data_IF_964462159004
#
_entry.id   IF_964462159004
#
_cell.length_a   1.000
_cell.length_b   1.000
_cell.length_c   1.000
_cell.angle_alpha   90.00
_cell.angle_beta   90.00
_cell.angle_gamma   90.00
#
_symmetry.space_group_name_H-M   'P 1'
#
loop_
_entity.id
_entity.type
_entity.pdbx_description
1 polymer ?
#
# COMPACT_ATOMS: atom_id res chain seq x y z
N UNK A 1 18.98 -10.92 -25.39
CA UNK A 1 18.10 -11.47 -24.27
C UNK A 1 17.24 -10.23 -24.09
N UNK A 2 17.67 -8.87 -24.08
CA UNK A 2 16.46 -7.72 -23.86
C UNK A 2 15.03 -8.25 -24.90
N UNK A 3 15.44 -7.73 -26.50
CA UNK A 3 14.48 -8.44 -27.27
C UNK A 3 13.35 -8.82 -26.86
N UNK A 4 14.10 -10.33 -26.67
CA UNK A 4 13.69 -11.74 -26.24
C UNK A 4 12.43 -11.35 -25.38
N UNK A 5 13.17 -11.25 -24.05
CA UNK A 5 12.12 -10.67 -22.57
C UNK A 5 11.17 -9.79 -23.27
N UNK A 6 11.38 -8.95 -23.83
CA UNK A 6 10.03 -7.95 -23.95
C UNK A 6 9.19 -8.84 -24.76
N UNK A 7 9.86 -9.27 -25.98
CA UNK A 7 8.24 -10.10 -27.01
C UNK A 7 7.82 -11.04 -26.18
N UNK A 8 8.28 -12.00 -25.25
CA UNK A 8 7.41 -12.45 -24.21
C UNK A 8 6.95 -12.02 -23.35
N UNK A 9 7.07 -11.30 -22.75
CA UNK A 9 6.30 -10.31 -22.27
C UNK A 9 5.26 -9.86 -22.70
N UNK A 10 5.19 -9.20 -23.68
CA UNK A 10 4.27 -8.69 -24.98
C UNK A 10 3.37 -9.78 -24.99
N UNK A 11 3.81 -11.05 -24.99
CA UNK A 11 3.03 -12.20 -25.72
C UNK A 11 2.09 -13.11 -24.48
N UNK A 12 2.14 -12.29 -23.27
CA UNK A 12 1.32 -12.43 -22.13
C UNK A 12 2.02 -13.72 -21.36
N UNK A 13 3.34 -14.08 -21.11
CA UNK A 13 3.63 -14.78 -20.90
C UNK A 13 4.49 -14.37 -19.10
N UNK A 14 4.01 -15.28 -17.86
CA UNK A 14 3.90 -14.86 -16.82
C UNK A 14 5.21 -14.06 -16.26
N UNK A 15 5.09 -12.83 -16.09
CA UNK A 15 6.42 -12.22 -16.18
C UNK A 15 7.41 -13.03 -15.10
N UNK A 16 7.20 -13.96 -14.18
CA UNK A 16 8.69 -14.39 -13.69
C UNK A 16 9.33 -15.67 -14.29
N UNK A 17 8.79 -16.41 -15.17
CA UNK A 17 8.87 -17.20 -15.98
C UNK A 17 9.86 -16.23 -17.14
N UNK A 18 9.42 -15.52 -17.67
CA UNK A 18 9.79 -14.72 -18.57
C UNK A 18 11.15 -14.09 -18.27
N UNK A 19 11.62 -13.30 -16.96
CA UNK A 19 12.92 -13.03 -16.64
C UNK A 19 13.42 -14.61 -16.58
N UNK A 20 12.83 -15.18 -15.70
CA UNK A 20 14.08 -16.71 -15.41
C UNK A 20 14.71 -17.75 -16.58
N UNK A 21 13.30 -17.68 -17.68
CA UNK A 21 13.61 -18.28 -18.51
C UNK A 21 14.12 -17.97 -19.46
N UNK A 22 14.15 -16.26 -20.06
CA UNK A 22 14.97 -15.63 -20.68
C UNK A 22 16.65 -15.54 -20.55
N UNK A 23 16.69 -15.02 -19.01
CA UNK A 23 18.19 -15.45 -18.92
C UNK A 23 18.65 -16.65 -18.74
N UNK A 24 18.41 -17.81 -18.37
CA UNK A 24 18.34 -19.13 -18.30
C UNK A 24 18.96 -19.81 -19.95
N UNK A 25 17.93 -19.25 -20.82
CA UNK A 25 17.78 -19.12 -22.38
C UNK A 25 19.44 -19.17 -23.14
N UNK A 26 19.51 -17.55 -22.77
CA UNK A 26 20.21 -16.70 -23.20
C UNK A 26 22.00 -17.39 -22.77
N UNK A 27 21.93 -18.19 -21.02
CA UNK A 27 23.18 -18.55 -20.26
C UNK A 27 23.29 -19.92 -20.97
N UNK A 28 23.13 -20.42 -21.82
CA UNK A 28 22.39 -21.53 -22.24
C UNK A 28 23.50 -21.14 -23.70
N UNK A 29 22.78 -20.64 -24.40
CA UNK A 29 23.15 -19.89 -25.79
C UNK A 29 24.96 -19.56 -25.80
N UNK A 30 25.31 -18.21 -24.37
CA UNK A 30 26.65 -17.82 -24.23
C UNK A 30 27.33 -18.59 -24.03
N UNK A 31 26.68 -20.48 -22.96
CA UNK A 31 27.74 -21.24 -22.80
C UNK A 31 28.14 -21.93 -23.89
N UNK A 32 27.62 -22.50 -25.43
CA UNK A 32 27.59 -22.99 -26.17
C UNK A 32 28.56 -22.07 -27.14
N UNK A 33 28.30 -20.85 -27.26
CA UNK A 33 29.36 -19.79 -28.00
C UNK A 33 30.62 -19.71 -27.44
N UNK A 34 30.89 -19.49 -25.84
CA UNK A 34 32.33 -19.53 -25.50
C UNK A 34 31.87 -18.24 -24.46
N UNK A 35 30.79 -17.57 -24.49
CA UNK A 35 31.07 -16.20 -24.22
C UNK A 35 30.61 -16.26 -22.63
N UNK A 36 30.12 -17.17 -22.05
CA UNK A 36 29.61 -17.26 -20.78
C UNK A 36 29.70 -18.63 -20.56
N UNK A 37 30.26 -18.48 -19.20
CA UNK A 37 30.98 -19.61 -17.83
C UNK A 37 29.70 -20.27 -16.94
N UNK A 38 29.80 -21.75 -17.32
CA UNK A 38 28.18 -21.93 -16.37
C UNK A 38 28.33 -22.19 -15.22
N UNK A 39 29.90 -21.49 -14.34
CA UNK A 39 29.65 -21.73 -13.28
C UNK A 39 29.21 -20.30 -12.49
N UNK A 40 28.73 -19.32 -12.76
CA UNK A 40 27.97 -18.81 -12.55
C UNK A 40 26.73 -18.66 -12.29
N UNK A 41 26.13 -20.02 -13.05
CA UNK A 41 24.36 -20.46 -12.55
C UNK A 41 24.81 -21.07 -10.75
N UNK A 42 26.09 -21.42 -10.57
CA UNK A 42 26.09 -22.23 -9.22
C UNK A 42 26.04 -20.77 -8.15
N UNK A 43 25.99 -19.65 -8.29
CA UNK A 43 25.67 -18.68 -7.69
C UNK A 43 23.91 -18.80 -7.55
N UNK A 44 23.43 -19.19 -8.28
CA UNK A 44 21.53 -18.99 -8.32
C UNK A 44 21.05 -19.08 -6.87
N UNK A 45 21.79 -19.88 -5.79
CA UNK A 45 21.15 -20.54 -4.83
C UNK A 45 21.13 -19.58 -4.09
N UNK A 46 22.54 -18.63 -3.77
CA UNK A 46 23.08 -17.74 -2.97
C UNK A 46 22.37 -16.12 -3.32
N UNK A 47 21.71 -15.88 -5.17
CA UNK A 47 21.05 -14.76 -4.68
C UNK A 47 19.60 -14.99 -4.74
N UNK A 48 19.34 -16.22 -4.39
CA UNK A 48 17.61 -16.14 -4.70
C UNK A 48 17.71 -16.34 -2.80
N UNK A 49 18.46 -16.86 -2.38
CA UNK A 49 18.82 -16.72 -0.50
C UNK A 49 18.95 -15.08 -0.13
N UNK A 50 19.69 -14.81 -0.87
CA UNK A 50 19.73 -13.00 -0.37
C UNK A 50 18.55 -12.72 -0.92
N UNK A 51 17.80 -12.59 -1.67
CA UNK A 51 15.99 -11.90 -1.71
C UNK A 51 15.87 -12.40 -0.81
N UNK A 52 15.17 -13.44 -0.95
CA UNK A 52 14.32 -14.11 0.96
C UNK A 52 14.85 -13.51 2.21
N UNK A 53 16.39 -13.02 2.21
CA UNK A 53 16.81 -12.76 3.86
C UNK A 53 16.49 -11.13 3.77
N UNK A 54 16.13 -10.60 2.51
CA UNK A 54 16.54 -9.19 2.34
C UNK A 54 15.50 -8.56 3.31
N UNK A 55 15.97 -7.57 4.39
CA UNK A 55 14.84 -7.06 5.24
C UNK A 55 14.05 -6.01 4.91
N UNK A 56 14.46 -5.15 3.85
CA UNK A 56 13.54 -4.43 3.04
C UNK A 56 12.43 -5.23 2.30
N UNK A 57 12.34 -6.30 1.68
CA UNK A 57 11.48 -6.77 1.67
C UNK A 57 10.62 -7.66 2.18
N UNK A 58 10.90 -7.70 3.29
CA UNK A 58 9.96 -7.83 4.63
C UNK A 58 8.82 -7.35 5.27
N UNK A 59 9.10 -5.68 4.47
CA UNK A 59 7.71 -4.97 4.48
C UNK A 59 6.95 -5.66 3.44
N UNK A 60 7.23 -5.72 2.54
CA UNK A 60 6.04 -6.33 1.03
C UNK A 60 4.93 -6.71 1.57
N UNK A 61 5.16 -8.12 2.54
CA UNK A 61 4.08 -8.93 2.79
C UNK A 61 3.04 -7.97 3.55
N UNK A 62 3.32 -7.33 4.60
CA UNK A 62 2.94 -6.77 5.80
C UNK A 62 2.06 -5.84 5.37
N UNK A 63 3.01 -4.85 4.28
CA UNK A 63 2.11 -3.81 3.37
C UNK A 63 0.83 -4.71 2.16
N UNK A 64 1.22 -5.22 1.79
CA UNK A 64 0.05 -5.95 0.71
C UNK A 64 -1.16 -6.99 2.28
N UNK A 65 -0.77 -7.06 3.24
CA UNK A 65 -2.04 -7.40 4.33
C UNK A 65 -2.23 -6.37 4.66
N UNK A 66 -2.24 -5.28 4.53
CA UNK A 66 -2.80 -4.13 5.55
C UNK A 66 -3.93 -3.48 4.37
N UNK A 67 -2.78 -3.72 2.95
CA UNK A 67 -4.15 -3.27 1.56
C UNK A 67 -5.23 -3.72 1.58
N UNK A 68 -4.83 -5.49 1.19
CA UNK A 68 -5.79 -5.78 0.74
C UNK A 68 -6.68 -6.29 2.23
N UNK A 69 -6.30 -6.17 3.53
CA UNK A 69 -7.22 -5.91 4.76
C UNK A 69 -8.36 -4.84 4.72
N UNK A 70 -7.65 -3.41 4.09
CA UNK A 70 -8.36 -2.41 4.47
C UNK A 70 -9.38 -3.13 3.42
N UNK A 71 -9.02 -3.18 2.22
CA UNK A 71 -9.63 -3.38 0.54
C UNK A 71 -11.21 -4.32 1.16
N UNK A 72 -10.75 -5.38 1.75
CA UNK A 72 -11.94 -6.81 2.26
C UNK A 72 -12.88 -6.39 2.89
N UNK A 73 -12.10 -5.53 4.47
CA UNK A 73 -13.17 -5.00 4.94
C UNK A 73 -14.23 -3.24 4.90
N UNK A 74 -14.51 -3.22 3.49
CA UNK A 74 -15.51 -2.89 2.52
C UNK A 74 -15.27 -1.24 2.50
N UNK A 75 -14.15 -1.20 3.01
CA UNK A 75 -13.48 0.49 3.69
C UNK A 75 -12.92 1.30 2.06
N UNK A 76 -13.20 1.18 1.12
CA UNK A 76 -13.27 1.40 -0.27
C UNK A 76 -14.55 1.35 -0.45
N UNK A 77 -15.97 0.53 -0.54
CA UNK A 77 -16.90 1.01 -0.66
C UNK A 77 -17.33 2.04 -0.26
N UNK A 78 -17.67 2.10 1.20
CA UNK A 78 -18.08 3.37 1.77
C UNK A 78 -17.73 4.73 1.91
N UNK A 79 -16.07 4.60 1.36
CA UNK A 79 -15.60 5.57 1.09
C UNK A 79 -15.93 6.36 0.25
N UNK A 80 -16.28 5.67 -1.49
CA UNK A 80 -17.01 5.93 -2.77
C UNK A 80 -18.20 6.20 -2.70
N UNK A 81 -19.17 5.30 -1.79
CA UNK A 81 -20.49 6.01 -1.32
C UNK A 81 -20.41 7.32 -0.91
N UNK A 82 -19.78 7.29 -0.09
CA UNK A 82 -19.82 8.85 1.33
C UNK A 82 -18.54 9.80 0.46
N UNK A 83 -18.00 9.43 -0.39
CA UNK A 83 -17.38 11.20 -1.29
C UNK A 83 -18.30 11.24 -2.67
N UNK A 84 -18.88 10.03 -3.29
CA UNK A 84 -19.21 10.00 -4.17
C UNK A 84 -21.16 11.05 -3.87
N UNK A 85 -21.35 11.23 -2.85
CA UNK A 85 -22.71 11.75 -2.35
C UNK A 85 -21.69 13.22 -2.15
N UNK A 86 -20.65 13.48 -2.04
CA UNK A 86 -20.11 15.01 -1.75
C UNK A 86 -20.07 15.70 -2.52
N UNK A 87 -19.41 15.04 -3.43
CA UNK A 87 -18.88 15.61 -5.35
C UNK A 87 -20.28 15.35 -6.11
N UNK A 88 -20.71 14.64 -5.79
CA UNK A 88 -22.24 14.33 -7.07
C UNK A 88 -22.95 15.12 -7.26
N UNK A 89 -23.15 16.00 -6.42
CA UNK A 89 -24.26 17.51 -7.08
C UNK A 89 -22.94 18.24 -7.67
N UNK A 90 -22.04 18.04 -8.23
CA UNK A 90 -21.29 19.07 -9.04
C UNK A 90 -21.37 18.17 -10.40
N UNK A 91 -20.99 19.13 -11.47
CA UNK A 91 -20.66 18.48 -12.83
C UNK A 91 -19.32 17.81 -12.36
N UNK A 92 -18.99 16.57 -12.96
CA UNK A 92 -17.52 15.76 -12.98
C UNK A 92 -17.88 15.54 -11.76
N UNK A 93 -18.57 15.07 -10.67
CA UNK A 93 -18.26 15.16 -9.10
C UNK A 93 -18.30 13.21 -9.06
N UNK A 94 -18.93 12.32 -10.05
CA UNK A 94 -18.26 11.15 -9.44
C UNK A 94 -17.32 10.86 -10.17
N UNK A 95 -16.23 11.65 -11.23
CA UNK A 95 -15.46 11.70 -11.78
C UNK A 95 -14.19 11.89 -10.88
N UNK A 96 -14.53 13.18 -9.88
CA UNK A 96 -13.41 13.89 -9.36
C UNK A 96 -13.55 12.43 -7.49
N UNK A 97 -14.86 12.07 -7.70
CA UNK A 97 -14.85 11.41 -6.52
C UNK A 97 -13.99 9.86 -6.47
N UNK A 98 -13.65 9.37 -7.84
CA UNK A 98 -13.48 8.33 -8.47
C UNK A 98 -11.86 8.70 -8.02
N UNK A 99 -11.50 9.51 -8.91
CA UNK A 99 -10.07 10.23 -8.73
C UNK A 99 -9.15 10.43 -7.38
N UNK A 100 -9.92 10.91 -6.18
CA UNK A 100 -9.63 11.07 -4.98
C UNK A 100 -9.83 9.93 -4.10
N UNK A 101 -11.07 9.03 -4.30
CA UNK A 101 -10.84 7.85 -3.65
C UNK A 101 -9.90 6.63 -4.48
N UNK A 102 -9.33 6.90 -5.23
CA UNK A 102 -8.39 5.90 -5.91
C UNK A 102 -6.97 6.59 -5.46
N UNK A 103 -6.98 7.58 -5.51
CA UNK A 103 -5.38 8.42 -4.45
C UNK A 103 -5.43 7.62 -3.22
N UNK A 104 -6.53 7.54 -2.09
CA UNK A 104 -6.42 7.07 -1.21
C UNK A 104 -6.22 5.76 -0.96
N UNK A 105 -7.59 5.15 -1.72
CA UNK A 105 -6.96 3.15 -2.12
C UNK A 105 -5.81 3.08 -2.69
N UNK A 106 -4.71 3.82 -3.53
CA UNK A 106 -3.36 3.96 -3.98
C UNK A 106 -2.69 3.54 -2.64
N UNK A 107 -2.70 4.16 -2.19
CA UNK A 107 -2.09 4.70 -0.48
C UNK A 107 -1.50 3.61 0.09
N UNK A 108 -3.34 2.77 -0.07
CA UNK A 108 -3.47 1.42 0.64
C UNK A 108 -2.83 0.21 0.13
N UNK A 109 -3.53 -0.03 -1.12
CA UNK A 109 -3.34 -1.03 -1.83
C UNK A 109 -1.76 -1.20 -2.12
N UNK A 110 -1.78 -0.10 -3.23
CA UNK A 110 -0.30 -0.70 -3.78
C UNK A 110 -0.13 -1.42 -5.36
N UNK A 111 -1.82 -2.03 -5.55
CA UNK A 111 -1.84 -2.93 -6.50
C UNK A 111 -2.64 -2.92 -7.63
N UNK A 112 -1.99 -2.06 -8.96
CA UNK A 112 -3.06 -2.29 -9.80
C UNK A 112 -3.94 -2.46 -10.12
N UNK A 113 -3.83 -3.87 -10.36
CA UNK A 113 -5.01 -4.80 -10.72
C UNK A 113 -6.01 -5.27 -10.06
N UNK A 114 -6.05 -5.48 -8.66
CA UNK A 114 -6.68 -5.27 -7.54
C UNK A 114 -7.66 -4.50 -7.08
N UNK A 115 -6.73 -3.04 -7.70
CA UNK A 115 -7.43 -1.44 -7.60
C UNK A 115 -8.30 -1.23 -8.42
N UNK A 116 -8.10 -1.30 -10.12
CA UNK A 116 -8.75 -1.38 -11.09
C UNK A 116 -10.16 -2.23 -10.94
N UNK A 117 -9.77 -3.64 -10.74
CA UNK A 117 -10.98 -4.53 -10.71
C UNK A 117 -12.14 -4.12 -9.49
N UNK A 118 -11.47 -3.44 -8.05
CA UNK A 118 -12.81 -3.31 -7.34
C UNK A 118 -12.81 -1.81 -7.65
N UNK A 119 -12.41 -0.93 -8.18
CA UNK A 119 -13.09 0.23 -8.90
C UNK A 119 -13.93 -0.12 -9.83
N UNK A 120 -13.50 -1.10 -10.95
CA UNK A 120 -14.03 -1.10 -12.15
C UNK A 120 -15.82 -1.91 -11.62
N UNK A 121 -15.61 -2.63 -10.74
CA UNK A 121 -17.16 -3.55 -10.02
C UNK A 121 -17.56 -2.51 -9.63
N UNK A 122 -17.44 -1.55 -8.72
CA UNK A 122 -18.10 -0.39 -7.54
C UNK A 122 -18.43 0.69 -8.47
N UNK A 123 -17.48 1.50 -9.17
CA UNK A 123 -17.73 2.60 -9.79
C UNK A 123 -18.21 3.02 -11.08
N UNK A 124 -17.76 1.79 -12.18
CA UNK A 124 -18.37 1.91 -13.54
C UNK A 124 -19.54 1.76 -13.49
N UNK A 125 -20.12 0.65 -12.82
CA UNK A 125 -21.78 0.72 -13.31
C UNK A 125 -22.55 1.87 -12.73
N UNK A 126 -22.05 2.27 -11.54
CA UNK A 126 -22.77 3.79 -11.02
C UNK A 126 -22.70 4.62 -11.79
N UNK A 127 -21.75 4.98 -12.33
CA UNK A 127 -21.29 5.73 -13.47
C UNK A 127 -22.24 6.03 -14.84
N UNK A 128 -22.06 4.61 -15.02
CA UNK A 128 -23.12 4.73 -16.48
C UNK A 128 -24.19 5.17 -16.14
N UNK A 129 -24.74 4.27 -15.08
CA UNK A 129 -26.52 4.81 -14.62
C UNK A 129 -26.61 5.98 -14.38
N UNK A 130 -25.59 7.23 -14.39
CA UNK A 130 -26.35 8.29 -14.12
C UNK A 130 -25.49 8.96 -15.49
N UNK A 131 -25.55 8.68 -16.52
CA UNK A 131 -24.74 8.50 -17.67
C UNK A 131 -23.59 9.94 -17.80
N UNK A 132 -22.50 8.94 -17.37
CA UNK A 132 -21.36 9.32 -17.75
C UNK A 132 -20.89 8.56 -18.86
N UNK A 133 -20.18 9.20 -19.93
CA UNK A 133 -19.71 8.54 -20.95
C UNK A 133 -18.94 7.41 -20.62
N UNK A 134 -18.59 6.12 -21.29
CA UNK A 134 -18.30 5.40 -20.83
C UNK A 134 -16.55 5.28 -21.11
N UNK A 135 -16.47 6.21 -21.83
CA UNK A 135 -14.71 6.59 -22.29
C UNK A 135 -13.90 7.35 -21.20
N UNK A 136 -14.92 8.17 -20.78
CA UNK A 136 -14.49 9.17 -20.04
C UNK A 136 -14.17 8.36 -18.51
N UNK A 137 -15.79 7.30 -18.31
CA UNK A 137 -15.62 6.57 -16.88
C UNK A 137 -14.92 5.64 -16.84
N UNK A 138 -14.22 4.39 -17.69
CA UNK A 138 -13.25 3.63 -17.75
C UNK A 138 -11.56 3.97 -18.13
N UNK A 139 -12.01 5.55 -18.22
CA UNK A 139 -10.21 6.16 -18.71
C UNK A 139 -10.15 6.73 -17.34
N UNK A 140 -10.80 7.57 -16.63
CA UNK A 140 -11.19 7.55 -14.89
C UNK A 140 -10.33 6.58 -14.04
N UNK A 141 -11.54 5.52 -14.01
CA UNK A 141 -11.04 3.99 -13.28
C UNK A 141 -9.15 3.78 -13.85
N UNK A 142 -9.00 3.46 -14.43
CA UNK A 142 -7.57 2.67 -14.95
C UNK A 142 -6.42 4.00 -14.99
N UNK A 143 -6.91 5.30 -14.75
CA UNK A 143 -6.13 6.45 -14.38
C UNK A 143 -6.02 6.37 -12.64
N UNK A 144 -7.18 5.92 -12.03
CA UNK A 144 -7.04 6.48 -10.71
C UNK A 144 -6.50 5.17 -10.31
N UNK A 145 -6.62 4.08 -10.62
CA UNK A 145 -6.30 2.58 -10.16
C UNK A 145 -4.65 2.64 -10.31
N UNK A 146 -3.67 3.08 -11.62
CA UNK A 146 -2.40 3.08 -12.10
C UNK A 146 -1.76 3.92 -10.56
N UNK A 147 -2.46 5.15 -9.76
CA UNK A 147 -1.91 5.62 -8.57
C UNK A 147 -1.28 4.78 -7.60
N UNK A 148 -1.39 3.78 -7.59
CA UNK A 148 -1.14 2.48 -6.69
C UNK A 148 0.30 2.23 -6.40
N UNK A 149 0.90 2.67 -7.92
CA UNK A 149 2.66 2.53 -7.98
C UNK A 149 3.27 3.59 -7.49
N UNK A 150 2.56 4.87 -7.70
CA UNK A 150 3.28 6.12 -7.05
C UNK A 150 3.27 6.66 -5.66
N UNK A 151 1.72 6.44 -5.75
CA UNK A 151 1.31 7.04 -4.20
C UNK A 151 1.46 6.42 -3.18
N UNK A 152 2.65 6.40 -2.06
CA UNK A 152 3.35 5.98 -1.13
C UNK A 152 2.26 5.60 0.58
N UNK A 153 2.39 4.69 0.55
CA UNK A 153 3.04 3.54 0.83
C UNK A 153 2.80 2.28 -0.68
N UNK A 154 3.90 2.53 -1.55
CA UNK A 154 3.75 1.35 -3.05
C UNK A 154 4.77 0.34 -2.75
N UNK A 155 3.99 -0.67 -2.93
CA UNK A 155 5.12 -1.91 -3.00
C UNK A 155 6.45 -1.69 -3.99
N UNK A 156 6.03 -1.03 -5.34
CA UNK A 156 6.93 -1.01 -6.52
C UNK A 156 7.95 0.14 -5.74
N UNK A 157 7.87 1.15 -5.04
CA UNK A 157 9.08 1.81 -4.61
C UNK A 157 9.63 1.14 -3.75
N UNK A 158 9.12 0.60 -2.81
CA UNK A 158 9.60 -0.08 -1.96
C UNK A 158 11.06 -1.68 -2.84
N UNK A 159 10.38 -1.88 -3.89
CA UNK A 159 10.69 -2.81 -4.69
C UNK A 159 12.44 -1.95 -5.85
N UNK A 160 11.70 -1.01 -5.92
CA UNK A 160 12.39 -0.41 -6.36
C UNK A 160 13.98 0.61 -5.71
N UNK A 161 13.69 1.04 -4.30
CA UNK A 161 14.54 1.23 -3.61
C UNK A 161 15.17 0.14 -3.24
N UNK A 162 15.13 -1.04 -2.97
CA UNK A 162 16.47 -2.24 -3.04
C UNK A 162 17.23 -1.88 -4.23
N UNK A 163 16.96 -2.13 -5.57
CA UNK A 163 17.13 -1.78 -6.76
C UNK A 163 18.04 -0.66 -6.97
N UNK A 164 17.74 0.21 -6.46
CA UNK A 164 18.06 1.67 -6.44
C UNK A 164 19.66 1.93 -6.12
N UNK A 165 18.92 1.23 -4.35
CA UNK A 165 20.04 1.80 -3.25
C UNK A 165 21.10 0.58 -4.07
N UNK A 166 21.26 -0.28 -4.24
CA UNK A 166 22.31 -1.28 -4.62
C UNK A 166 22.87 -1.03 -5.97
N UNK A 167 22.18 -0.64 -7.06
CA UNK A 167 22.92 0.21 -7.93
C UNK A 167 23.49 1.47 -7.92
N UNK A 168 22.92 2.01 -7.13
CA UNK A 168 23.79 3.61 -6.94
C UNK A 168 24.84 3.52 -5.87
N UNK A 169 25.02 2.77 -5.32
CA UNK A 169 26.13 2.24 -4.22
C UNK A 169 27.65 1.52 -5.25
N UNK A 170 26.72 1.01 -6.21
CA UNK A 170 27.86 0.04 -6.89
C UNK A 170 28.45 1.23 -8.31
N UNK A 171 27.30 1.75 -9.00
CA UNK A 171 27.85 3.12 -9.30
C UNK A 171 29.00 4.05 -8.60
N UNK A 172 28.86 4.42 -7.30
CA UNK A 172 29.48 5.45 -6.85
C UNK A 172 31.06 4.51 -6.23
N UNK A 173 31.17 3.15 -6.06
CA UNK A 173 32.34 2.52 -6.15
C UNK A 173 33.16 2.60 -7.30
N UNK A 174 32.68 2.34 -8.71
CA UNK A 174 33.04 2.72 -10.01
C UNK A 174 33.55 4.21 -10.08
N UNK A 175 33.07 5.13 -9.40
CA UNK A 175 33.54 6.13 -9.38
C UNK A 175 34.74 6.86 -8.74
N UNK A 176 34.96 5.61 -7.87
CA UNK A 176 35.93 5.83 -6.98
C UNK A 176 35.72 6.35 -5.86
N UNK A 177 34.43 6.54 -5.24
CA UNK A 177 34.00 6.91 -4.14
C UNK A 177 33.56 5.65 -3.18
N UNK A 178 34.79 5.47 -2.64
CA UNK A 178 34.75 3.96 -1.35
C UNK A 178 34.37 4.41 0.04
N UNK A 179 33.11 5.38 0.40
CA UNK A 179 32.14 5.48 1.53
C UNK A 179 30.87 6.57 0.58
N UNK A 180 30.33 5.24 0.03
CA UNK A 180 29.46 5.06 -0.79
C UNK A 180 28.26 5.67 -0.46
N UNK A 181 27.36 6.76 -0.72
CA UNK A 181 25.76 7.11 0.26
C UNK A 181 24.54 6.17 -0.25
N UNK A 182 23.84 5.96 0.05
CA UNK A 182 22.41 5.11 -0.11
C UNK A 182 21.37 6.00 -0.20
N UNK A 183 20.89 5.25 -0.90
CA UNK A 183 19.10 5.98 -1.22
C UNK A 183 18.84 4.61 -0.47
N UNK A 184 17.59 5.38 1.03
CA UNK A 184 16.57 4.41 1.17
C UNK A 184 15.59 4.79 0.57
N UNK A 185 14.43 3.66 0.83
CA UNK A 185 12.55 3.50 1.21
C UNK A 185 12.36 4.73 1.27
N UNK A 186 12.45 5.29 2.32
CA UNK A 186 11.80 6.71 2.82
C UNK A 186 12.34 7.75 2.03
N UNK A 187 13.43 7.84 1.52
CA UNK A 187 13.77 8.91 0.40
C UNK A 187 13.03 8.66 -0.88
N UNK A 188 13.32 7.83 -1.49
CA UNK A 188 12.21 7.65 -2.55
C UNK A 188 10.59 8.02 -1.95
N UNK A 189 9.87 7.32 -1.41
CA UNK A 189 8.94 7.62 -0.74
C UNK A 189 8.60 9.02 -0.49
N UNK A 190 9.32 10.12 0.09
CA UNK A 190 9.83 11.33 0.05
C UNK A 190 9.53 11.64 -1.13
N UNK A 191 10.17 11.45 -2.42
CA UNK A 191 10.99 11.98 -3.76
C UNK A 191 9.02 11.29 -4.46
N UNK A 192 8.59 10.96 -4.04
CA UNK A 192 7.61 10.01 -4.67
C UNK A 192 6.12 10.96 -4.53
N UNK A 193 5.80 11.34 -3.28
CA UNK A 193 4.60 12.15 -2.65
C UNK A 193 4.32 13.15 -3.28
N UNK A 194 5.43 14.28 -3.86
CA UNK A 194 5.07 15.67 -4.90
C UNK A 194 4.38 15.09 -6.15
N UNK A 195 5.37 14.36 -6.76
CA UNK A 195 4.84 13.82 -8.03
C UNK A 195 3.30 13.03 -8.13
N UNK A 196 3.05 12.14 -7.43
CA UNK A 196 2.03 11.61 -6.89
C UNK A 196 0.79 12.51 -6.64
N UNK A 197 1.25 13.55 -5.72
CA UNK A 197 0.09 14.43 -5.38
C UNK A 197 -0.09 15.36 -6.54
N UNK A 198 0.77 15.96 -7.54
CA UNK A 198 0.56 16.95 -8.32
C UNK A 198 -0.51 15.73 -9.39
N UNK A 199 -0.03 14.76 -9.98
CA UNK A 199 -0.88 13.69 -10.77
C UNK A 199 -2.46 14.09 -10.31
N UNK A 200 -2.70 13.66 -9.31
CA UNK A 200 -3.97 13.26 -8.70
C UNK A 200 -4.46 14.80 -8.89
N UNK A 201 -3.95 15.71 -8.78
CA UNK A 201 -4.17 17.06 -8.84
C UNK A 201 -4.41 17.29 -10.68
N UNK A 202 -3.89 17.12 -11.00
CA UNK A 202 -3.70 17.08 -12.73
C UNK A 202 -5.03 16.15 -13.44
N UNK A 203 -5.59 14.91 -12.82
CA UNK A 203 -6.30 13.88 -12.67
C UNK A 203 -7.75 14.50 -12.64
N UNK A 204 -7.68 15.62 -11.27
CA UNK A 204 -8.92 16.35 -10.88
C UNK A 204 -9.25 17.84 -12.25
N UNK A 205 -8.32 17.60 -12.26
CA UNK A 205 -8.35 19.31 -13.50
C UNK A 205 -8.56 18.88 -14.23
N UNK A 206 -8.14 17.55 -14.93
CA UNK A 206 -8.55 16.73 -16.66
C UNK A 206 -10.22 16.31 -16.56
N UNK A 207 -11.28 16.36 -15.05
CA UNK A 207 -12.35 16.07 -14.51
C UNK A 207 -12.92 16.87 -14.54
N UNK A 208 -12.31 18.11 -14.29
CA UNK A 208 -13.15 19.26 -14.00
C UNK A 208 -13.10 20.44 -15.20
N UNK A 209 -11.85 20.06 -15.79
CA UNK A 209 -12.01 20.80 -17.80
C UNK A 209 -13.05 20.06 -18.26
N UNK A 210 -13.51 18.48 -18.15
CA UNK A 210 -13.75 18.00 -19.28
C UNK A 210 -15.68 18.58 -18.73
N UNK A 211 -16.03 18.34 -17.01
CA UNK A 211 -17.07 18.65 -16.90
C UNK A 211 -17.78 20.32 -17.28
N UNK A 212 -16.56 21.02 -17.73
CA UNK A 212 -16.86 22.63 -18.14
C UNK A 212 -17.10 22.75 -19.74
N UNK A 213 -15.96 22.00 -20.16
CA UNK A 213 -15.92 22.04 -21.88
C UNK A 213 -17.12 21.07 -22.49
N UNK A 214 -17.10 20.04 -21.66
CA UNK A 214 -18.25 19.01 -22.25
C UNK A 214 -19.15 18.16 -21.06
N UNK A 215 -20.35 19.10 -20.92
CA UNK A 215 -20.86 18.94 -19.50
C UNK A 215 -22.12 18.07 -19.39
N UNK A 216 -22.70 17.17 -20.96
CA UNK A 216 -22.93 15.72 -21.23
C UNK A 216 -22.43 14.58 -20.98
N UNK A 217 -20.99 14.97 -20.77
CA UNK A 217 -20.19 13.44 -20.52
C UNK A 217 -20.22 13.24 -18.86
N UNK A 218 -20.30 14.40 -18.42
CA UNK A 218 -19.90 13.93 -16.87
C UNK A 218 -21.34 15.12 -15.95
N UNK A 219 -22.26 14.18 -16.12
CA UNK A 219 -23.47 15.13 -15.45
C UNK A 219 -23.39 15.09 -14.11
N UNK A 220 -24.12 15.92 -13.40
CA UNK A 220 -24.42 16.42 -12.09
C UNK A 220 -25.34 14.91 -11.44
N UNK A 221 -25.31 14.10 -10.59
CA UNK A 221 -26.25 14.19 -9.33
C UNK A 221 -27.33 14.25 -9.30
N UNK A 222 -28.77 14.34 -9.58
CA UNK A 222 -29.52 14.85 -9.00
C UNK A 222 -29.64 15.24 -7.43
N UNK A 223 -30.12 16.30 -7.06
CA UNK A 223 -29.98 16.75 -6.04
C UNK A 223 -30.94 16.96 -5.15
N UNK A 224 -31.11 15.65 -4.25
CA UNK A 224 -31.82 15.06 -3.31
C UNK A 224 -32.71 16.26 -2.48
N UNK A 225 -34.29 16.59 -2.56
CA UNK A 225 -34.43 17.80 -1.52
C UNK A 225 -33.82 17.69 -0.32
N UNK A 226 -33.75 19.44 -0.19
CA UNK A 226 -32.31 20.02 0.93
C UNK A 226 -30.75 19.62 0.68
N UNK A 227 -30.27 20.12 -0.36
CA UNK A 227 -28.88 20.37 -0.74
C UNK A 227 -28.09 20.85 0.79
N UNK A 228 -28.26 21.33 1.23
CA UNK A 228 -27.82 22.29 2.63
C UNK A 228 -27.52 21.61 3.58
N UNK A 229 -28.77 21.26 4.08
CA UNK A 229 -29.38 20.23 5.14
C UNK A 229 -28.36 18.57 5.07
N UNK A 230 -28.61 18.45 3.22
CA UNK A 230 -27.97 17.38 3.13
C UNK A 230 -26.41 17.21 3.87
N UNK A 231 -26.01 18.19 2.86
CA UNK A 231 -24.78 18.36 3.40
C UNK A 231 -23.77 18.21 4.83
N UNK A 232 -24.62 19.19 5.11
CA UNK A 232 -24.46 19.57 6.64
C UNK A 232 -24.61 18.07 7.67
N UNK A 233 -25.36 17.08 7.34
CA UNK A 233 -25.57 15.85 7.32
C UNK A 233 -24.63 15.10 7.33
N UNK A 234 -24.10 14.63 5.90
CA UNK A 234 -23.18 13.78 5.33
C UNK A 234 -21.45 14.33 6.18
N UNK A 235 -21.13 15.56 6.25
CA UNK A 235 -19.99 15.71 6.99
C UNK A 235 -19.57 14.74 8.12
N UNK A 236 -20.27 14.93 8.87
CA UNK A 236 -19.64 13.93 10.37
C UNK A 236 -19.58 12.30 9.93
N UNK A 237 -20.17 11.66 8.60
CA UNK A 237 -20.36 10.59 8.45
C UNK A 237 -19.17 10.27 7.22
N UNK A 238 -19.02 11.16 6.36
CA UNK A 238 -17.74 11.39 5.58
C UNK A 238 -16.15 11.31 6.53
N UNK A 239 -16.55 12.33 7.50
CA UNK A 239 -15.46 12.06 8.47
C UNK A 239 -15.21 10.82 9.13
N UNK A 240 -16.07 10.44 9.54
CA UNK A 240 -16.05 9.16 10.36
C UNK A 240 -15.72 7.87 9.64
N UNK A 241 -15.70 7.94 8.18
CA UNK A 241 -15.32 6.91 7.08
C UNK A 241 -14.15 6.82 6.54
N UNK A 242 -14.20 8.21 6.40
CA UNK A 242 -12.41 8.87 6.25
C UNK A 242 -11.23 8.56 6.44
N UNK A 243 -11.51 9.35 8.28
CA UNK A 243 -10.57 9.68 9.00
C UNK A 243 -9.68 8.09 9.42
N UNK A 244 -10.30 7.12 9.37
CA UNK A 244 -9.46 6.24 10.26
C UNK A 244 -8.54 5.73 9.23
N UNK A 245 -8.83 5.51 7.59
CA UNK A 245 -7.94 4.91 6.91
C UNK A 245 -6.80 5.71 6.77
N UNK A 246 -7.26 7.40 6.56
CA UNK A 246 -6.41 8.50 6.13
C UNK A 246 -5.16 9.06 7.94
N UNK A 247 -5.78 8.32 8.67
CA UNK A 247 -4.87 8.75 9.99
C UNK A 247 -3.85 7.61 9.91
N UNK A 248 -4.58 6.39 9.43
CA UNK A 248 -3.20 4.69 9.77
C UNK A 248 -2.88 5.19 8.74
N UNK A 249 -2.90 5.52 7.29
CA UNK A 249 -1.49 5.90 5.90
C UNK A 249 -1.01 7.05 6.48
N UNK A 250 -0.92 8.32 7.44
CA UNK A 250 -0.62 9.48 7.69
C UNK A 250 0.71 8.74 8.82
N UNK A 251 -0.02 7.69 9.66
CA UNK A 251 0.69 6.91 10.80
C UNK A 251 1.91 6.19 9.96
N UNK A 252 1.83 5.90 8.87
CA UNK A 252 2.44 4.65 8.43
C UNK A 252 3.77 5.60 7.78
N UNK A 253 3.06 6.07 6.76
CA UNK A 253 3.79 7.38 5.91
C UNK A 253 4.62 8.36 6.80
N UNK A 254 4.13 8.42 8.00
CA UNK A 254 4.72 9.85 8.54
C UNK A 254 5.87 9.31 9.39
N UNK A 255 5.77 8.14 9.89
CA UNK A 255 6.36 7.44 11.26
C UNK A 255 7.73 7.20 10.11
N UNK A 256 7.79 6.87 8.84
CA UNK A 256 8.94 6.48 7.60
C UNK A 256 9.36 7.97 7.30
N UNK A 257 8.59 8.72 7.00
CA UNK A 257 9.28 10.25 6.90
C UNK A 257 10.05 10.94 7.36
N UNK A 258 9.53 10.43 8.85
CA UNK A 258 10.68 11.25 10.41
C UNK A 258 11.43 10.51 10.76
N UNK A 259 11.58 9.32 10.08
CA UNK A 259 12.75 8.55 10.44
C UNK A 259 12.51 7.68 12.14
N UNK A 260 11.05 7.72 12.18
CA UNK A 260 10.83 7.00 13.77
C UNK A 260 10.69 5.74 13.41
N UNK A 261 10.49 5.44 12.56
CA UNK A 261 10.37 4.07 12.02
C UNK A 261 10.51 3.51 10.67
N UNK A 262 11.59 2.24 10.78
CA UNK A 262 11.85 1.69 9.72
C UNK A 262 10.68 1.15 8.70
N UNK A 263 10.90 1.06 7.51
CA UNK A 263 9.96 0.33 6.51
C UNK A 263 8.94 -0.66 6.93
N UNK A 264 9.65 -1.83 7.77
CA UNK A 264 9.32 -3.29 8.15
C UNK A 264 8.92 -2.75 9.49
N UNK A 265 9.56 -1.65 10.43
CA UNK A 265 8.30 -1.64 11.21
C UNK A 265 6.96 -0.92 10.89
N UNK A 266 7.12 0.00 10.30
CA UNK A 266 5.96 1.25 9.76
C UNK A 266 4.83 0.36 9.55
N UNK A 267 5.02 -1.26 8.17
CA UNK A 267 4.64 -1.63 7.80
C UNK A 267 3.81 -2.75 8.79
N UNK A 268 4.47 -2.92 9.84
CA UNK A 268 4.18 -3.95 10.97
C UNK A 268 2.98 -2.82 11.72
N UNK A 269 3.01 -2.05 12.26
CA UNK A 269 1.54 -0.93 12.57
C UNK A 269 1.07 -0.35 11.37
N UNK A 270 1.20 -0.93 10.73
CA UNK A 270 -0.08 -0.45 9.54
C UNK A 270 -0.49 -2.01 9.40
N UNK A 271 -0.20 -3.08 9.45
CA UNK A 271 -1.19 -4.52 9.51
C UNK A 271 -1.66 -4.44 10.49
N UNK A 272 -1.14 -4.02 11.76
CA UNK A 272 -2.01 -4.01 13.29
C UNK A 272 -3.12 -2.98 13.55
N UNK A 273 -2.64 -1.56 13.15
CA UNK A 273 -3.83 -0.85 12.68
C UNK A 273 -5.21 -0.88 11.61
N UNK A 274 -4.47 -1.84 10.50
CA UNK A 274 -5.82 -2.41 9.59
C UNK A 274 -6.36 -3.28 10.28
N UNK A 275 -6.08 -4.24 10.96
CA UNK A 275 -6.53 -5.21 11.70
C UNK A 275 -7.61 -4.66 12.73
N UNK A 276 -7.14 -3.83 13.82
CA UNK A 276 -7.94 -3.38 14.78
C UNK A 276 -9.24 -2.31 14.06
N UNK A 277 -8.81 -1.35 12.65
CA UNK A 277 -9.40 -1.25 12.17
C UNK A 277 -10.96 -1.53 11.11
N UNK A 278 -10.67 -3.05 10.34
CA UNK A 278 -11.54 -3.69 10.30
C UNK A 278 -12.40 -4.15 11.69
N UNK A 279 -11.79 -4.85 12.74
CA UNK A 279 -12.52 -5.61 14.27
C UNK A 279 -13.44 -3.96 14.64
N UNK A 280 -12.84 -3.29 14.33
CA UNK A 280 -13.85 -2.05 14.88
C UNK A 280 -14.90 -1.72 14.25
N UNK A 281 -15.01 -1.85 12.78
CA UNK A 281 -16.27 -1.27 12.09
C UNK A 281 -16.71 -2.52 12.21
N UNK A 282 -15.88 -3.59 12.36
CA UNK A 282 -17.18 -4.76 12.40
C UNK A 282 -18.15 -5.35 13.57
N UNK A 283 -17.57 -4.36 14.66
CA UNK A 283 -18.23 -4.69 15.95
C UNK A 283 -18.50 -3.00 16.94
N UNK A 284 -18.89 -2.17 16.32
CA UNK A 284 -18.81 -0.37 16.88
C UNK A 284 -19.37 -0.94 18.24
N UNK A 285 -19.94 -2.05 18.94
CA UNK A 285 -20.91 -1.83 20.27
C UNK A 285 -19.72 -2.40 21.14
N UNK A 286 -18.78 -3.33 20.67
CA UNK A 286 -17.90 -3.89 21.58
C UNK A 286 -16.71 -3.43 21.11
N UNK A 287 -16.45 -1.77 20.72
CA UNK A 287 -14.66 -1.33 19.98
C UNK A 287 -13.82 -1.23 21.49
N UNK A 288 -14.30 -1.19 22.50
CA UNK A 288 -13.46 -0.87 23.53
C UNK A 288 -12.09 -1.76 24.01
N UNK A 289 -11.64 -3.07 23.40
CA UNK A 289 -10.54 -3.76 23.18
C UNK A 289 -9.68 -2.81 22.26
N UNK A 290 -10.37 -2.63 21.21
CA UNK A 290 -9.52 -1.71 20.47
C UNK A 290 -9.26 -0.87 20.61
N UNK A 291 -9.68 0.02 21.04
CA UNK A 291 -9.32 1.70 21.84
C UNK A 291 -8.01 1.30 22.71
N UNK A 292 -7.94 0.14 23.67
CA UNK A 292 -6.72 -0.30 24.33
C UNK A 292 -5.84 -0.70 23.74
N UNK A 293 -6.20 -1.39 22.50
CA UNK A 293 -5.08 -1.87 22.08
C UNK A 293 -4.16 -0.47 20.93
N UNK A 294 -5.60 0.06 20.54
CA UNK A 294 -4.56 1.29 19.75
C UNK A 294 -4.04 2.46 20.38
N UNK A 295 -4.62 2.56 22.23
CA UNK A 295 -4.09 3.53 22.72
C UNK A 295 -2.33 2.38 23.57
N UNK A 296 -2.15 1.68 23.43
CA UNK A 296 -1.16 0.92 23.96
C UNK A 296 -0.16 1.15 22.42
N UNK A 297 -0.50 0.91 21.19
CA UNK A 297 0.31 0.74 20.65
C UNK A 297 1.25 2.31 20.47
N UNK A 298 -0.05 3.60 20.43
CA UNK A 298 0.48 4.69 20.66
C UNK A 298 1.56 4.85 21.72
N UNK A 299 1.38 4.35 22.75
CA UNK A 299 2.22 4.52 23.93
C UNK A 299 3.59 4.24 23.89
N UNK A 300 3.99 2.93 23.43
CA UNK A 300 4.77 2.20 23.29
C UNK A 300 6.07 2.77 22.70
N UNK A 301 6.31 3.66 21.64
CA UNK A 301 6.87 4.99 20.80
C UNK A 301 7.32 6.02 21.89
N UNK A 302 6.78 5.78 22.89
CA UNK A 302 6.61 7.14 24.02
C UNK A 302 7.26 6.31 24.91
N UNK A 303 7.60 5.17 25.56
CA UNK A 303 8.00 4.32 26.70
C UNK A 303 9.25 4.20 25.95
N UNK A 304 9.31 3.83 24.56
CA UNK A 304 11.06 3.85 23.91
C UNK A 304 11.80 4.71 24.19
N UNK A 305 11.27 5.92 23.78
CA UNK A 305 11.63 7.16 23.80
C UNK A 305 12.24 7.74 25.08
N UNK A 306 11.10 7.47 26.43
CA UNK A 306 11.34 8.10 28.01
C UNK A 306 12.14 6.98 28.60
N UNK A 307 12.08 5.70 28.01
CA UNK A 307 12.50 5.12 29.26
C UNK A 307 13.58 3.87 28.26
N UNK A 308 14.77 3.68 28.55
CA UNK A 308 15.77 2.40 28.11
C UNK A 308 14.92 0.83 28.59
N UNK A 309 14.68 0.38 27.63
CA UNK A 309 13.69 -0.41 27.81
C UNK A 309 14.32 -2.07 27.38
N UNK A 310 15.79 -2.22 27.28
CA UNK A 310 16.57 -2.81 26.83
C UNK A 310 17.31 -3.84 28.57
N UNK A 311 17.08 -5.26 28.27
CA UNK A 311 16.78 -6.68 29.38
C UNK A 311 18.15 -6.92 29.67
N UNK A 312 19.19 -7.05 28.55
CA UNK A 312 20.43 -6.93 28.44
C UNK A 312 21.63 -5.87 29.58
N UNK A 313 20.81 -5.18 30.29
CA UNK A 313 22.06 -4.40 31.19
C UNK A 313 21.83 -5.24 32.32
N UNK A 314 23.46 -4.54 33.21
CA UNK A 314 23.63 -5.47 34.28
C UNK A 314 23.59 -4.68 35.31
N UNK A 315 22.76 -3.61 35.54
CA UNK A 315 21.94 -2.92 36.23
C UNK A 315 21.03 -2.49 35.78
N UNK A 316 19.61 -2.71 36.15
CA UNK A 316 18.81 -1.92 35.10
C UNK A 316 17.40 -0.76 36.74
N UNK A 317 17.82 0.64 36.63
CA UNK A 317 17.01 1.06 37.84
C UNK A 317 15.84 1.08 37.77
N UNK A 318 14.93 0.97 39.09
CA UNK A 318 13.98 0.69 39.24
C UNK A 318 12.85 1.80 38.38
N UNK A 319 12.79 2.70 37.74
CA UNK A 319 12.32 3.58 36.46
C UNK A 319 12.41 2.83 35.51
N UNK A 320 13.57 2.19 34.70
CA UNK A 320 13.28 1.41 33.70
C UNK A 320 12.72 0.05 33.91
N UNK A 321 12.46 -0.34 35.30
CA UNK A 321 12.04 -1.75 35.27
C UNK A 321 10.23 -1.54 35.21
N UNK A 322 9.86 -0.03 35.68
CA UNK A 322 8.20 0.45 35.26
C UNK A 322 8.36 0.51 33.71
N UNK A 323 8.79 1.21 32.89
CA UNK A 323 8.89 1.56 31.57
C UNK A 323 8.69 -0.04 31.23
N UNK A 324 9.59 -1.56 31.56
CA UNK A 324 9.72 -2.61 30.75
C UNK A 324 7.97 -2.88 31.20
N UNK A 325 7.48 -3.14 32.19
CA UNK A 325 6.70 -3.69 32.93
C UNK A 325 5.32 -2.87 32.06
N UNK A 326 4.88 -1.79 32.54
CA UNK A 326 4.32 -1.18 31.37
C UNK A 326 4.12 -1.03 29.87
N UNK A 327 5.54 -1.38 29.09
CA UNK A 327 5.83 -1.98 27.73
C UNK A 327 5.39 -3.51 27.73
N UNK A 328 5.46 -4.29 28.66
CA UNK A 328 5.08 -5.31 28.46
C UNK A 328 3.65 -5.30 28.91
N UNK A 329 2.52 -4.61 29.41
CA UNK A 329 1.30 -4.83 29.39
C UNK A 329 0.63 -4.44 28.47
N UNK A 330 1.38 -3.35 27.76
CA UNK A 330 1.01 -2.97 26.44
C UNK A 330 0.73 -3.75 25.27
N UNK A 331 2.31 -4.41 25.46
CA UNK A 331 2.37 -5.42 24.35
C UNK A 331 0.94 -6.46 24.67
N UNK A 332 0.78 -7.09 25.94
CA UNK A 332 -0.91 -7.88 26.37
C UNK A 332 -1.27 -7.46 25.13
N UNK A 333 -1.50 -5.98 26.09
CA UNK A 333 -3.47 -5.58 25.71
C UNK A 333 -3.38 -5.60 23.85
N UNK A 334 -2.21 -4.87 23.26
CA UNK A 334 -2.35 -5.23 21.55
C UNK A 334 -2.58 -6.64 20.86
N UNK A 335 -1.65 -7.40 22.28
CA UNK A 335 -1.89 -8.96 21.36
C UNK A 335 -3.63 -9.30 21.56
N UNK A 336 -4.33 -9.01 23.10
CA UNK A 336 -5.71 -9.30 23.19
C UNK A 336 -6.40 -9.09 22.11
N UNK A 337 -6.42 -7.43 21.84
CA UNK A 337 -7.03 -6.56 20.92
C UNK A 337 -7.06 -7.39 19.53
N UNK A 338 -5.68 -8.00 19.29
CA UNK A 338 -5.40 -8.24 17.75
C UNK A 338 -6.19 -9.56 17.75
N UNK A 339 -6.42 -10.25 19.13
CA UNK A 339 -6.86 -11.46 19.46
C UNK A 339 -8.49 -12.03 18.80
N UNK A 340 -8.92 -10.38 19.67
CA UNK A 340 -10.70 -10.40 19.24
C UNK A 340 -11.07 -9.81 18.34
N UNK A 341 -9.77 -8.83 16.95
CA UNK A 341 -10.01 -8.54 15.80
C UNK A 341 -9.84 -9.58 14.93
N UNK A 342 -8.65 -10.92 15.17
CA UNK A 342 -8.99 -11.70 14.05
C UNK A 342 -10.47 -12.81 14.90
N UNK A 343 -10.45 -13.04 15.59
CA UNK A 343 -12.10 -13.61 16.13
C UNK A 343 -13.33 -13.17 14.99
N UNK A 344 -13.16 -11.70 15.31
CA UNK A 344 -14.44 -11.21 14.63
C UNK A 344 -13.98 -11.06 13.07
N UNK A 345 -12.95 -11.09 12.65
CA UNK A 345 -12.56 -10.91 11.44
C UNK A 345 -13.14 -12.46 10.69
N UNK A 346 -12.50 -13.20 11.15
CA UNK A 346 -12.69 -14.90 10.79
C UNK A 346 -13.57 -15.40 10.85
N UNK A 347 -15.12 -14.81 11.81
CA UNK A 347 -16.51 -15.15 11.96
C UNK A 347 -17.15 -14.47 10.66
N UNK A 348 -16.56 -14.05 9.70
CA UNK A 348 -17.10 -12.83 8.60
C UNK A 348 -16.16 -13.49 7.24
N UNK A 349 -15.46 -14.36 7.26
CA UNK A 349 -14.66 -14.97 6.58
C UNK A 349 -13.23 -13.82 5.60
N UNK A 350 -13.51 -13.11 6.45
CA UNK A 350 -12.48 -11.76 5.59
C UNK A 350 -11.38 -12.40 6.00
N UNK A 351 -10.71 -12.64 7.20
CA UNK A 351 -9.48 -13.07 7.59
C UNK A 351 -8.90 -14.03 6.43
N UNK A 352 -9.47 -14.75 6.46
CA UNK A 352 -9.01 -16.01 5.11
C UNK A 352 -8.74 -15.41 3.92
N UNK A 353 -9.91 -14.86 3.46
CA UNK A 353 -10.03 -14.29 2.12
C UNK A 353 -8.52 -12.87 2.11
N UNK A 354 -8.38 -12.29 3.26
CA UNK A 354 -7.00 -11.61 3.50
C UNK A 354 -5.96 -12.05 3.31
N UNK A 355 -5.70 -13.31 4.04
CA UNK A 355 -4.43 -14.34 4.61
C UNK A 355 -4.24 -14.99 2.79
N UNK A 356 -5.15 -15.49 1.81
CA UNK A 356 -5.34 -15.96 0.78
C UNK A 356 -4.36 -15.17 -0.15
N UNK A 357 -5.13 -14.02 -0.56
CA UNK A 357 -5.03 -12.74 -0.99
C UNK A 357 -3.48 -12.04 -0.85
N UNK A 358 -3.52 -12.17 0.58
CA UNK A 358 -2.05 -11.63 0.73
C UNK A 358 -0.77 -12.93 0.49
N UNK A 359 -0.60 -14.00 0.91
CA UNK A 359 -0.27 -15.06 0.14
C UNK A 359 0.11 -15.33 -1.23
N UNK A 360 -0.98 -14.74 -1.92
CA UNK A 360 -1.34 -15.17 -3.61
C UNK A 360 -0.22 -13.80 -4.31
N UNK A 361 -0.28 -12.47 -3.81
CA UNK A 361 0.38 -11.48 -4.44
C UNK A 361 1.69 -11.57 -3.76
N UNK A 362 2.13 -11.54 -2.59
CA UNK A 362 3.30 -11.73 -2.03
C UNK A 362 3.82 -13.25 -2.36
N UNK A 363 3.42 -14.40 -2.78
CA UNK A 363 4.47 -14.98 -3.65
C UNK A 363 4.61 -14.96 -5.15
N UNK A 364 3.39 -13.98 -5.75
CA UNK A 364 4.23 -13.68 -7.00
C UNK A 364 4.89 -12.60 -6.70
N UNK A 365 5.12 -12.01 -6.16
CA UNK A 365 6.32 -10.33 -6.03
C UNK A 365 7.29 -11.25 -6.00
N UNK A 366 7.18 -12.25 -4.87
CA UNK A 366 9.01 -12.72 -4.67
C UNK A 366 9.02 -13.59 -5.77
N UNK A 367 8.10 -14.48 -6.46
CA UNK A 367 9.02 -15.25 -7.77
C UNK A 367 9.03 -14.64 -8.70
N UNK A 368 8.53 -13.32 -9.20
CA UNK A 368 9.17 -12.14 -9.98
C UNK A 368 10.45 -12.03 -9.79
N UNK A 369 10.80 -11.17 -8.21
CA UNK A 369 11.92 -10.83 -7.87
C UNK A 369 13.35 -12.14 -7.91
N UNK A 370 12.81 -13.12 -7.78
CA UNK A 370 13.50 -14.24 -7.74
C UNK A 370 14.09 -14.17 -9.25
N UNK A 371 12.61 -13.90 -9.99
CA UNK A 371 13.19 -14.52 -11.44
C UNK A 371 14.30 -13.49 -12.32
N UNK A 372 13.83 -12.26 -11.69
CA UNK A 372 14.78 -11.26 -12.42
C UNK A 372 16.00 -10.78 -11.61
N UNK A 373 16.56 -11.56 -10.49
CA UNK A 373 17.52 -11.68 -9.78
C UNK A 373 18.93 -12.58 -10.52
#
# INVERSE_FOLDING_TARGET
MFLVTCGFLMAGFPVAFTLAGSALLFAGIGALLGVFDFSFVEFLPHRIFGVMTNEVLLAVPLFVYMGVMLERSKVAEDLLESVGKLFGTLHGGLGISVSFVGALLAASTGIVGATVVTMGLLSLPTMLKRGYDPSLACGTICAAGTLGQIIPPSIVLVLLGDVISTSYQQAQLDMGIFSPETVSVGDLFAGALMPGLLLVGLYMAYQVGMAIYRPHTSPPMPAQSNPLQQRLRLYPIIFRSLLPPVILILTVLGSILTGIATPTEAAAVGAIGATLLAGWRLDTRRAWPIYIALLALLTLPLLTHTFDLRLSRPEIPLTSWFGIALAGLACLAIIWGLGVCFVRTHKRDILGEVSRNTMEITTMVFIILIGAA
#
